data_IF_079970897590
#
_entry.id   IF_079970897590
#
_cell.length_a   1.000
_cell.length_b   1.000
_cell.length_c   1.000
_cell.angle_alpha   90.00
_cell.angle_beta   90.00
_cell.angle_gamma   90.00
#
_symmetry.space_group_name_H-M   'P 1'
#
loop_
_entity.id
_entity.type
_entity.pdbx_description
1 polymer ?
#
# COMPACT_ATOMS: atom_id res chain seq x y z
N UNK A 1 -2.45 -12.58 4.96
CA UNK A 1 -2.74 -13.28 2.95
C UNK A 1 -2.38 -12.05 1.98
N UNK A 2 -1.68 -12.16 1.70
CA UNK A 2 -0.69 -10.95 0.41
C UNK A 2 -1.83 -10.73 -0.45
N UNK A 3 -2.23 -9.69 -0.80
CA UNK A 3 -3.05 -9.66 -2.12
C UNK A 3 -1.96 -9.14 -2.93
N UNK A 4 -2.48 -9.22 -4.92
CA UNK A 4 -1.58 -8.79 -5.24
C UNK A 4 -1.11 -7.37 -5.32
N UNK A 5 0.35 -7.11 -5.70
CA UNK A 5 0.88 -5.78 -5.15
C UNK A 5 0.08 -4.76 -6.50
N UNK A 6 -0.15 -3.59 -6.23
CA UNK A 6 -0.16 -2.86 -7.48
C UNK A 6 0.68 -1.94 -7.78
N UNK A 7 1.33 -2.46 -9.10
CA UNK A 7 2.76 -1.59 -9.57
C UNK A 7 1.78 -0.48 -10.68
N UNK A 8 2.58 1.23 -10.42
CA UNK A 8 2.13 1.63 -11.19
C UNK A 8 3.73 2.38 -11.26
N UNK A 9 3.71 2.18 -12.81
CA UNK A 9 5.30 2.51 -13.38
C UNK A 9 5.13 3.96 -14.12
N UNK A 10 5.46 5.09 -13.92
CA UNK A 10 5.47 6.48 -14.45
C UNK A 10 7.23 6.52 -14.94
N UNK A 11 6.79 7.14 -16.53
CA UNK A 11 7.99 7.48 -17.23
C UNK A 11 8.01 8.93 -17.27
N UNK A 12 9.41 9.86 -16.48
CA UNK A 12 9.01 11.06 -17.07
C UNK A 12 10.50 11.48 -17.74
N UNK A 13 10.20 12.72 -18.79
CA UNK A 13 11.43 12.73 -18.77
C UNK A 13 12.43 13.48 -18.45
N UNK A 14 13.45 12.95 -18.65
CA UNK A 14 14.67 13.99 -17.78
C UNK A 14 15.02 15.68 -18.27
N UNK A 15 15.15 15.34 -19.64
CA UNK A 15 15.40 16.81 -19.77
C UNK A 15 13.85 17.51 -19.98
N UNK A 16 14.42 18.93 -19.82
CA UNK A 16 13.53 19.77 -20.08
C UNK A 16 13.39 20.32 -22.07
N UNK A 17 14.38 19.93 -22.69
CA UNK A 17 14.79 20.08 -23.94
C UNK A 17 15.02 19.21 -25.08
N UNK A 18 14.39 18.94 -26.03
CA UNK A 18 15.19 18.03 -27.32
C UNK A 18 14.97 16.84 -26.39
N UNK A 19 15.86 16.27 -25.70
CA UNK A 19 16.65 15.22 -25.26
C UNK A 19 15.19 14.21 -24.85
N UNK A 20 14.69 13.22 -25.71
CA UNK A 20 13.91 12.28 -25.51
C UNK A 20 14.15 10.97 -24.75
N UNK A 21 15.16 10.45 -25.69
CA UNK A 21 15.60 8.99 -24.94
C UNK A 21 15.81 9.47 -23.55
N UNK A 22 16.39 10.39 -23.18
CA UNK A 22 16.84 10.58 -21.75
C UNK A 22 15.71 10.47 -20.73
N UNK A 23 15.19 9.40 -20.52
CA UNK A 23 14.12 9.23 -19.84
C UNK A 23 14.13 8.24 -18.13
N UNK A 24 13.32 9.16 -17.20
CA UNK A 24 13.57 8.25 -15.79
C UNK A 24 12.27 7.74 -15.40
N UNK A 25 12.20 6.26 -14.80
CA UNK A 25 11.59 4.99 -14.60
C UNK A 25 11.65 5.21 -12.99
N UNK A 26 10.14 5.52 -12.75
CA UNK A 26 9.77 5.74 -11.43
C UNK A 26 8.76 4.27 -11.37
N UNK A 27 8.66 3.91 -9.81
CA UNK A 27 7.34 2.84 -9.90
C UNK A 27 7.03 2.91 -8.15
N UNK A 28 5.66 3.18 -8.51
CA UNK A 28 4.88 2.79 -6.61
C UNK A 28 4.51 1.94 -6.68
N UNK A 29 4.78 0.94 -5.40
CA UNK A 29 4.21 -0.41 -4.97
C UNK A 29 3.11 0.04 -3.88
N UNK A 30 2.01 -0.51 -4.37
CA UNK A 30 0.91 -0.72 -3.24
C UNK A 30 0.80 -2.21 -2.56
N UNK A 31 1.36 -2.50 -1.56
CA UNK A 31 1.35 -3.87 -0.93
C UNK A 31 0.04 -3.80 -0.08
N UNK A 32 -0.64 -4.54 -0.70
CA UNK A 32 -2.38 -5.49 0.23
C UNK A 32 -1.85 -6.34 0.54
N UNK A 33 -2.64 -6.51 2.08
CA UNK A 33 -2.22 -7.27 2.89
C UNK A 33 -4.24 -7.71 3.52
N UNK A 34 -4.93 -9.06 3.41
CA UNK A 34 -5.83 -9.46 4.08
C UNK A 34 -5.34 -10.24 5.15
N UNK A 35 -6.42 -9.96 6.30
CA UNK A 35 -6.21 -10.43 7.90
C UNK A 35 -7.74 -10.83 7.89
N UNK A 36 -7.58 -12.15 8.35
CA UNK A 36 -8.81 -12.48 8.28
C UNK A 36 -9.15 -13.25 10.12
N UNK A 37 -10.20 -12.84 10.89
CA UNK A 37 -10.30 -13.46 12.31
C UNK A 37 -11.52 -13.99 12.07
N UNK A 38 -11.36 -15.41 12.46
CA UNK A 38 -12.34 -16.08 12.74
C UNK A 38 -12.64 -15.81 14.03
N UNK A 39 -13.84 -15.73 14.58
CA UNK A 39 -14.98 -15.82 15.63
C UNK A 39 -14.11 -14.92 16.55
N UNK A 40 -14.48 -13.43 16.15
CA UNK A 40 -13.68 -12.25 17.20
C UNK A 40 -14.61 -12.12 18.65
N UNK A 41 -13.49 -12.49 19.64
CA UNK A 41 -13.94 -12.21 20.93
C UNK A 41 -14.09 -10.34 20.87
N UNK A 42 -14.72 -9.84 22.06
CA UNK A 42 -15.09 -8.21 21.47
C UNK A 42 -13.70 -7.77 22.82
N UNK A 43 -12.93 -8.58 23.40
CA UNK A 43 -11.93 -8.15 23.60
C UNK A 43 -10.11 -8.47 22.89
N UNK A 44 -10.39 -8.96 21.40
CA UNK A 44 -9.86 -8.55 20.49
C UNK A 44 -10.06 -7.89 19.67
N UNK A 45 -11.12 -7.17 19.39
CA UNK A 45 -11.53 -5.88 18.91
C UNK A 45 -11.10 -4.98 19.39
N UNK A 46 -11.30 -4.89 20.67
CA UNK A 46 -10.89 -3.20 21.63
C UNK A 46 -9.05 -3.62 21.23
N UNK A 47 -8.63 -4.70 21.51
CA UNK A 47 -7.27 -4.82 21.14
C UNK A 47 -6.53 -4.20 19.46
N UNK A 48 -7.42 -4.42 18.91
CA UNK A 48 -6.91 -4.25 17.47
C UNK A 48 -7.20 -2.75 17.20
N UNK A 49 -7.92 -2.08 17.95
CA UNK A 49 -8.02 -0.57 17.71
C UNK A 49 -7.09 -0.49 18.53
N UNK A 50 -6.61 -0.54 19.57
CA UNK A 50 -5.82 0.35 20.70
C UNK A 50 -3.96 0.06 19.73
N UNK A 51 -3.93 -1.13 19.23
CA UNK A 51 -2.58 -1.16 18.38
C UNK A 51 -2.28 -0.24 17.45
N UNK A 52 -0.53 0.25 17.96
CA UNK A 52 -0.06 1.39 17.76
C UNK A 52 0.49 0.93 16.10
N UNK A 53 0.24 1.58 15.45
CA UNK A 53 0.19 1.06 13.54
C UNK A 53 1.60 2.49 13.23
N UNK A 54 2.12 2.29 12.75
CA UNK A 54 3.47 2.90 12.22
C UNK A 54 2.26 3.53 10.89
N UNK A 55 2.97 5.02 10.87
CA UNK A 55 2.51 6.05 9.92
C UNK A 55 2.60 5.43 8.81
N UNK A 56 1.55 5.31 7.64
CA UNK A 56 1.64 4.81 6.33
C UNK A 56 1.23 3.91 6.28
N UNK A 57 0.20 2.99 6.99
CA UNK A 57 -0.51 2.17 7.12
C UNK A 57 -2.20 2.38 7.08
N UNK A 58 -2.57 2.17 5.62
CA UNK A 58 -4.18 2.29 5.61
C UNK A 58 -5.01 0.99 6.11
N UNK A 59 -5.83 1.34 7.31
CA UNK A 59 -6.78 0.11 7.22
C UNK A 59 -8.12 0.20 6.96
N UNK A 60 -8.47 -0.87 6.58
CA UNK A 60 -10.11 -1.38 6.18
C UNK A 60 -11.03 -2.46 6.66
N UNK A 61 -11.61 -1.66 7.91
CA UNK A 61 -12.61 -3.22 8.46
C UNK A 61 -13.47 -3.18 7.48
N UNK A 62 -13.72 -4.61 7.22
CA UNK A 62 -14.92 -4.70 6.53
C UNK A 62 -16.06 -5.96 7.22
N UNK A 63 -17.08 -5.85 7.77
CA UNK A 63 -17.93 -6.27 8.57
C UNK A 63 -18.51 -7.14 7.35
#
# INVERSE_FOLDING_TARGET
IPLPTEKEIFTVLRSPHVNKDSREQFERRTHKRLIQIIDPNPKTISALMDIDLPSGIDIVLKK
#
